data_IF_242868736525
#
_entry.id   IF_242868736525
#
_cell.length_a   1.000
_cell.length_b   1.000
_cell.length_c   1.000
_cell.angle_alpha   90.00
_cell.angle_beta   90.00
_cell.angle_gamma   90.00
#
_symmetry.space_group_name_H-M   'P 1'
#
loop_
_entity.id
_entity.type
_entity.pdbx_description
1 polymer ?
2 non-polymer ?
3 non-polymer ?
4 non-polymer ?
5 non-polymer ?
6 water ?
#
# COMPACT_ATOMS: atom_id res chain seq x y z
N UNK A 5 -19.17 15.14 18.45
CA UNK A 5 -18.34 14.34 17.54
C UNK A 5 -18.44 14.84 16.10
N UNK A 6 -17.46 14.48 15.27
CA UNK A 6 -17.42 15.02 13.93
C UNK A 6 -18.36 14.30 12.96
N UNK A 7 -18.59 13.00 13.12
CA UNK A 7 -19.53 12.28 12.28
C UNK A 7 -20.94 12.40 12.84
N UNK A 8 -21.91 12.70 11.98
CA UNK A 8 -23.28 12.73 12.48
C UNK A 8 -23.85 11.35 12.69
N UNK A 9 -23.26 10.32 12.08
CA UNK A 9 -23.65 8.94 12.33
C UNK A 9 -22.54 8.02 11.84
N UNK A 10 -22.47 6.85 12.45
CA UNK A 10 -21.34 5.94 12.24
C UNK A 10 -21.66 4.98 11.09
N UNK A 11 -21.75 5.56 9.90
CA UNK A 11 -22.06 4.84 8.67
C UNK A 11 -21.26 5.45 7.54
N UNK A 12 -21.20 4.73 6.42
CA UNK A 12 -20.58 5.30 5.22
C UNK A 12 -21.26 6.60 4.82
N UNK A 13 -22.57 6.70 5.04
CA UNK A 13 -23.30 7.92 4.73
C UNK A 13 -22.84 9.08 5.62
N UNK A 14 -22.60 8.81 6.90
CA UNK A 14 -22.08 9.86 7.78
C UNK A 14 -20.68 10.29 7.38
N UNK A 15 -19.84 9.34 6.95
CA UNK A 15 -18.50 9.71 6.50
C UNK A 15 -18.58 10.56 5.24
N UNK A 16 -19.49 10.20 4.32
CA UNK A 16 -19.60 10.99 3.09
C UNK A 16 -20.04 12.42 3.41
N UNK A 17 -21.03 12.59 4.30
CA UNK A 17 -21.41 13.95 4.68
C UNK A 17 -20.23 14.69 5.31
N UNK A 18 -19.45 14.01 6.15
CA UNK A 18 -18.29 14.67 6.74
C UNK A 18 -17.29 15.11 5.67
N UNK A 19 -17.03 14.25 4.68
CA UNK A 19 -16.03 14.55 3.65
C UNK A 19 -16.41 15.77 2.82
N UNK A 20 -17.69 16.06 2.69
CA UNK A 20 -18.16 17.21 1.92
C UNK A 20 -18.52 18.39 2.81
N UNK A 21 -18.10 18.36 4.06
CA UNK A 21 -18.19 19.53 4.93
C UNK A 21 -16.86 20.28 4.90
N UNK A 22 -16.91 21.53 5.36
CA UNK A 22 -15.71 22.35 5.39
C UNK A 22 -14.66 21.80 6.35
N UNK A 23 -15.05 20.90 7.25
CA UNK A 23 -14.14 20.41 8.28
C UNK A 23 -13.14 19.40 7.73
N UNK A 24 -13.44 18.75 6.63
CA UNK A 24 -12.63 17.65 6.12
C UNK A 24 -11.78 18.17 4.95
N UNK A 25 -10.55 18.56 5.26
CA UNK A 25 -9.65 19.10 4.25
C UNK A 25 -8.49 18.17 3.90
N UNK A 26 -8.07 17.32 4.85
CA UNK A 26 -6.85 16.52 4.72
C UNK A 26 -7.17 15.07 5.03
N UNK A 27 -7.08 14.20 4.01
CA UNK A 27 -7.36 12.77 4.13
C UNK A 27 -6.04 12.00 4.06
N UNK A 28 -5.82 11.08 5.00
CA UNK A 28 -4.73 10.12 4.91
C UNK A 28 -5.33 8.77 4.58
N UNK A 29 -4.80 8.13 3.53
CA UNK A 29 -5.14 6.75 3.19
C UNK A 29 -4.06 5.84 3.75
N UNK A 30 -4.47 4.78 4.44
CA UNK A 30 -3.59 3.68 4.84
C UNK A 30 -4.07 2.46 4.07
N UNK A 31 -3.25 1.96 3.15
CA UNK A 31 -3.70 0.91 2.24
C UNK A 31 -2.75 -0.27 2.29
N UNK A 32 -3.32 -1.45 2.09
CA UNK A 32 -2.55 -2.69 2.14
C UNK A 32 -2.87 -3.62 0.98
N UNK A 33 -2.49 -4.89 1.15
CA UNK A 33 -2.57 -5.84 0.04
C UNK A 33 -3.98 -6.01 -0.47
N UNK A 34 -4.98 -5.73 0.36
CA UNK A 34 -6.36 -5.88 -0.06
C UNK A 34 -6.80 -4.91 -1.14
N UNK A 35 -6.04 -3.83 -1.38
CA UNK A 35 -6.40 -2.95 -2.49
C UNK A 35 -5.81 -3.39 -3.82
N UNK A 36 -4.97 -4.44 -3.83
CA UNK A 36 -4.38 -4.94 -5.06
C UNK A 36 -4.73 -6.37 -5.37
N UNK A 37 -5.46 -7.06 -4.49
CA UNK A 37 -5.83 -8.44 -4.80
C UNK A 37 -6.76 -8.51 -6.01
N UNK A 38 -7.61 -7.49 -6.23
CA UNK A 38 -8.43 -7.49 -7.44
C UNK A 38 -7.62 -7.15 -8.69
N UNK A 39 -6.38 -6.69 -8.54
CA UNK A 39 -5.45 -6.56 -9.65
C UNK A 39 -4.64 -7.84 -9.86
N UNK A 40 -4.96 -8.90 -9.12
CA UNK A 40 -4.31 -10.18 -9.28
C UNK A 40 -3.01 -10.34 -8.54
N UNK A 41 -2.72 -9.47 -7.57
CA UNK A 41 -1.47 -9.53 -6.81
C UNK A 41 -1.78 -10.14 -5.44
N UNK A 42 -1.27 -11.32 -5.13
CA UNK A 42 -1.57 -11.95 -3.83
C UNK A 42 -0.79 -11.37 -2.67
N UNK A 43 -1.33 -11.60 -1.48
CA UNK A 43 -0.83 -11.07 -0.21
C UNK A 43 0.12 -12.09 0.41
N UNK A 44 1.44 -11.89 0.25
CA UNK A 44 2.38 -12.86 0.81
C UNK A 44 2.46 -12.81 2.33
N UNK A 45 1.87 -11.81 2.97
CA UNK A 45 1.86 -11.76 4.43
C UNK A 45 0.63 -12.42 5.02
N UNK A 46 -0.27 -12.92 4.18
CA UNK A 46 -1.51 -13.50 4.65
C UNK A 46 -1.22 -14.84 5.35
N UNK A 47 -1.94 -15.16 6.43
CA UNK A 47 -1.79 -16.47 7.05
C UNK A 47 -2.03 -17.62 6.08
N UNK A 48 -2.80 -17.41 5.02
CA UNK A 48 -3.13 -18.47 4.09
C UNK A 48 -2.32 -18.41 2.80
N UNK A 49 -1.27 -17.59 2.74
CA UNK A 49 -0.45 -17.53 1.54
C UNK A 49 0.08 -18.90 1.17
N UNK A 50 0.16 -19.16 -0.13
CA UNK A 50 0.78 -20.36 -0.62
C UNK A 50 2.27 -20.20 -0.81
N UNK A 51 2.81 -19.05 -0.39
CA UNK A 51 4.19 -18.70 -0.69
C UNK A 51 5.18 -19.77 -0.26
N UNK A 52 5.06 -20.27 0.98
CA UNK A 52 6.08 -21.17 1.50
C UNK A 52 6.05 -22.52 0.79
N UNK A 53 4.84 -23.01 0.48
CA UNK A 53 4.73 -24.18 -0.37
C UNK A 53 5.47 -23.95 -1.68
N UNK A 54 5.32 -22.77 -2.28
CA UNK A 54 5.99 -22.51 -3.55
C UNK A 54 7.48 -22.24 -3.37
N UNK A 55 7.93 -21.94 -2.15
CA UNK A 55 9.35 -21.73 -1.88
C UNK A 55 10.11 -23.02 -1.72
N UNK A 56 9.42 -24.13 -1.43
CA UNK A 56 10.11 -25.40 -1.26
C UNK A 56 11.19 -25.69 -2.30
N UNK A 57 10.91 -25.37 -3.58
CA UNK A 57 11.83 -25.71 -4.67
C UNK A 57 13.10 -24.87 -4.66
N UNK A 58 13.19 -23.83 -3.85
CA UNK A 58 14.41 -23.04 -3.75
C UNK A 58 15.36 -23.55 -2.68
N UNK A 59 15.01 -24.66 -2.02
CA UNK A 59 15.81 -25.29 -0.96
C UNK A 59 16.50 -24.26 -0.07
N UNK A 60 15.67 -23.39 0.50
CA UNK A 60 16.12 -22.40 1.47
C UNK A 60 16.46 -23.09 2.79
N UNK A 61 17.32 -22.50 3.60
CA UNK A 61 17.54 -23.06 4.96
C UNK A 61 16.27 -23.02 5.80
N UNK A 62 15.41 -22.04 5.56
CA UNK A 62 14.10 -21.89 6.18
C UNK A 62 13.33 -20.88 5.33
N UNK A 63 11.99 -20.93 5.34
CA UNK A 63 11.25 -20.11 4.36
C UNK A 63 11.47 -18.61 4.51
N UNK A 64 11.53 -18.12 5.75
CA UNK A 64 11.69 -16.69 5.98
C UNK A 64 13.00 -16.16 5.43
N UNK A 65 13.96 -17.02 5.07
CA UNK A 65 15.21 -16.54 4.50
C UNK A 65 14.97 -15.75 3.22
N UNK A 66 13.87 -16.02 2.52
CA UNK A 66 13.57 -15.29 1.30
C UNK A 66 13.47 -13.80 1.56
N UNK A 67 13.07 -13.41 2.78
CA UNK A 67 12.83 -12.03 3.13
C UNK A 67 14.02 -11.36 3.81
N UNK A 68 15.11 -12.07 4.06
CA UNK A 68 16.18 -11.59 4.94
C UNK A 68 17.30 -10.99 4.11
N UNK A 69 17.77 -9.81 4.51
CA UNK A 69 18.79 -9.11 3.74
C UNK A 69 20.11 -9.88 3.74
N UNK A 70 20.47 -10.51 4.86
CA UNK A 70 21.75 -11.20 4.90
C UNK A 70 21.75 -12.43 3.97
N UNK A 71 20.64 -13.15 3.95
CA UNK A 71 20.54 -14.28 3.04
C UNK A 71 20.57 -13.81 1.59
N UNK A 72 19.78 -12.77 1.27
CA UNK A 72 19.81 -12.17 -0.06
C UNK A 72 21.23 -11.84 -0.50
N UNK A 73 22.00 -11.17 0.36
CA UNK A 73 23.33 -10.73 -0.06
C UNK A 73 24.26 -11.91 -0.28
N UNK A 74 24.05 -13.03 0.44
CA UNK A 74 24.92 -14.16 0.17
C UNK A 74 24.37 -15.12 -0.88
N UNK A 75 23.04 -15.19 -1.05
CA UNK A 75 22.40 -16.07 -2.03
C UNK A 75 21.22 -15.34 -2.65
N UNK A 76 21.48 -14.45 -3.61
CA UNK A 76 20.37 -13.66 -4.20
C UNK A 76 19.52 -14.42 -5.20
N UNK A 77 19.97 -15.58 -5.68
CA UNK A 77 19.25 -16.23 -6.77
C UNK A 77 17.83 -16.64 -6.42
N UNK A 78 17.53 -17.18 -5.23
CA UNK A 78 16.13 -17.50 -4.93
C UNK A 78 15.25 -16.28 -4.98
N UNK A 79 15.71 -15.15 -4.47
CA UNK A 79 14.88 -13.95 -4.50
C UNK A 79 14.54 -13.58 -5.94
N UNK A 80 15.52 -13.58 -6.85
CA UNK A 80 15.26 -13.13 -8.21
C UNK A 80 14.46 -14.16 -9.00
N UNK A 81 14.60 -15.44 -8.67
CA UNK A 81 13.72 -16.45 -9.29
C UNK A 81 12.27 -16.26 -8.82
N UNK A 82 12.10 -16.02 -7.52
CA UNK A 82 10.76 -15.75 -7.00
C UNK A 82 10.17 -14.49 -7.63
N UNK A 83 11.00 -13.45 -7.78
CA UNK A 83 10.54 -12.21 -8.38
C UNK A 83 10.04 -12.44 -9.79
N UNK A 84 10.69 -13.33 -10.53
CA UNK A 84 10.16 -13.66 -11.86
C UNK A 84 8.83 -14.40 -11.74
N UNK A 85 8.76 -15.37 -10.84
CA UNK A 85 7.51 -16.13 -10.66
C UNK A 85 6.34 -15.21 -10.31
N UNK A 86 6.57 -14.21 -9.45
CA UNK A 86 5.51 -13.38 -8.91
C UNK A 86 5.34 -12.05 -9.65
N UNK A 87 6.10 -11.81 -10.71
CA UNK A 87 6.03 -10.52 -11.38
C UNK A 87 4.60 -10.30 -11.89
N UNK A 88 3.99 -9.15 -11.60
CA UNK A 88 2.59 -8.94 -12.01
C UNK A 88 2.42 -9.12 -13.51
N UNK A 89 1.29 -9.71 -13.90
CA UNK A 89 1.04 -9.91 -15.32
C UNK A 89 0.66 -8.64 -16.03
N UNK A 90 -0.02 -7.74 -15.33
CA UNK A 90 -0.41 -6.42 -15.80
C UNK A 90 -0.15 -5.43 -14.68
N UNK A 91 0.03 -4.17 -15.06
CA UNK A 91 0.15 -3.10 -14.09
C UNK A 91 -1.09 -2.21 -14.25
N UNK A 92 -2.20 -2.72 -13.75
CA UNK A 92 -3.51 -2.09 -13.93
C UNK A 92 -4.06 -1.75 -12.57
N UNK A 93 -3.96 -0.49 -12.13
CA UNK A 93 -4.46 -0.14 -10.80
C UNK A 93 -5.96 -0.39 -10.71
N UNK A 94 -6.43 -0.59 -9.48
CA UNK A 94 -7.82 -0.95 -9.26
C UNK A 94 -8.69 0.30 -9.11
N UNK A 95 -10.00 0.05 -9.07
CA UNK A 95 -10.96 1.09 -8.75
C UNK A 95 -10.55 1.85 -7.50
N UNK A 96 -10.09 1.12 -6.48
CA UNK A 96 -9.61 1.76 -5.25
C UNK A 96 -8.43 2.70 -5.52
N UNK A 97 -7.45 2.26 -6.31
CA UNK A 97 -6.32 3.14 -6.63
C UNK A 97 -6.79 4.42 -7.31
N UNK A 98 -7.75 4.30 -8.26
CA UNK A 98 -8.21 5.48 -8.96
C UNK A 98 -9.10 6.35 -8.08
N UNK A 99 -9.78 5.77 -7.08
CA UNK A 99 -10.46 6.59 -6.09
C UNK A 99 -9.47 7.48 -5.34
N UNK A 100 -8.30 6.91 -4.99
CA UNK A 100 -7.28 7.75 -4.36
C UNK A 100 -6.77 8.82 -5.32
N UNK A 101 -6.68 8.50 -6.62
CA UNK A 101 -6.33 9.52 -7.60
C UNK A 101 -7.35 10.66 -7.61
N UNK A 102 -8.63 10.33 -7.47
CA UNK A 102 -9.63 11.40 -7.36
C UNK A 102 -9.41 12.24 -6.11
N UNK A 103 -9.11 11.60 -4.98
CA UNK A 103 -8.81 12.38 -3.78
C UNK A 103 -7.66 13.36 -4.02
N UNK A 104 -6.61 12.90 -4.71
CA UNK A 104 -5.50 13.80 -5.05
C UNK A 104 -5.98 14.94 -5.95
N UNK A 105 -6.73 14.59 -7.01
CA UNK A 105 -7.22 15.57 -7.99
C UNK A 105 -8.01 16.68 -7.32
N UNK A 106 -8.80 16.33 -6.32
CA UNK A 106 -9.73 17.23 -5.66
C UNK A 106 -9.09 17.94 -4.47
N UNK A 107 -7.79 17.73 -4.27
CA UNK A 107 -7.03 18.43 -3.23
C UNK A 107 -7.27 17.93 -1.84
N UNK A 108 -7.81 16.72 -1.69
CA UNK A 108 -8.10 16.16 -0.38
C UNK A 108 -7.03 15.24 0.16
N UNK A 109 -6.11 14.75 -0.66
CA UNK A 109 -5.18 13.70 -0.24
C UNK A 109 -3.94 14.34 0.38
N UNK A 110 -3.82 14.21 1.71
CA UNK A 110 -2.58 14.58 2.38
C UNK A 110 -1.48 13.56 2.11
N UNK A 111 -1.81 12.28 2.24
CA UNK A 111 -0.79 11.25 2.07
C UNK A 111 -1.47 9.90 1.89
N UNK A 112 -0.81 9.04 1.12
CA UNK A 112 -1.15 7.62 1.04
C UNK A 112 0.01 6.83 1.62
N UNK A 113 -0.21 6.18 2.76
CA UNK A 113 0.73 5.21 3.33
C UNK A 113 0.33 3.84 2.80
N UNK A 114 1.29 3.13 2.22
CA UNK A 114 0.99 1.85 1.60
C UNK A 114 1.91 0.75 2.09
N UNK A 115 1.35 -0.43 2.31
CA UNK A 115 2.12 -1.63 2.56
C UNK A 115 2.60 -2.31 1.28
N UNK A 116 2.16 -1.83 0.12
CA UNK A 116 2.36 -2.57 -1.12
C UNK A 116 3.63 -2.15 -1.83
N UNK A 117 4.21 -3.12 -2.54
CA UNK A 117 5.47 -2.94 -3.28
C UNK A 117 5.25 -2.93 -4.77
N UNK A 118 3.99 -2.97 -5.22
CA UNK A 118 3.64 -3.26 -6.60
C UNK A 118 3.67 -2.05 -7.53
N UNK A 119 3.89 -0.84 -6.99
CA UNK A 119 3.96 0.43 -7.73
C UNK A 119 2.63 0.90 -8.29
N UNK A 120 1.52 0.23 -7.98
CA UNK A 120 0.25 0.58 -8.62
C UNK A 120 -0.24 1.97 -8.22
N UNK A 121 0.09 2.46 -7.01
CA UNK A 121 -0.29 3.84 -6.66
C UNK A 121 0.34 4.85 -7.60
N UNK A 122 1.60 4.61 -7.98
CA UNK A 122 2.31 5.51 -8.89
C UNK A 122 1.72 5.43 -10.30
N UNK A 123 1.35 4.23 -10.74
CA UNK A 123 0.74 4.09 -12.07
C UNK A 123 -0.58 4.84 -12.11
N UNK A 124 -1.32 4.83 -11.01
CA UNK A 124 -2.57 5.58 -10.93
C UNK A 124 -2.37 7.08 -10.82
N UNK A 125 -1.13 7.55 -10.62
CA UNK A 125 -0.88 8.97 -10.67
C UNK A 125 -0.51 9.61 -9.34
N UNK A 126 -0.42 8.86 -8.26
CA UNK A 126 0.08 9.45 -7.03
C UNK A 126 1.58 9.69 -7.18
N UNK A 127 2.04 10.84 -6.73
CA UNK A 127 3.43 11.21 -6.94
C UNK A 127 4.28 10.83 -5.75
N UNK A 128 5.61 10.90 -5.93
CA UNK A 128 6.54 10.49 -4.88
C UNK A 128 6.19 11.09 -3.53
N UNK A 129 5.97 12.40 -3.48
CA UNK A 129 5.75 13.01 -2.17
C UNK A 129 4.38 12.68 -1.59
N UNK A 130 3.43 12.23 -2.42
CA UNK A 130 2.12 11.78 -1.94
C UNK A 130 2.20 10.47 -1.17
N UNK A 131 3.26 9.70 -1.37
CA UNK A 131 3.32 8.31 -0.97
C UNK A 131 4.33 8.08 0.14
N UNK A 132 3.96 7.22 1.08
CA UNK A 132 4.90 6.69 2.06
C UNK A 132 4.81 5.18 1.96
N UNK A 133 5.87 4.57 1.44
CA UNK A 133 5.90 3.13 1.16
C UNK A 133 6.49 2.44 2.38
N UNK A 134 5.62 1.87 3.21
CA UNK A 134 6.02 1.33 4.51
C UNK A 134 6.90 0.10 4.38
N UNK A 135 6.85 -0.59 3.25
CA UNK A 135 7.72 -1.74 3.02
C UNK A 135 8.56 -1.56 1.77
N UNK A 136 8.73 -0.32 1.33
CA UNK A 136 9.51 -0.05 0.14
C UNK A 136 8.75 -0.33 -1.14
N UNK A 137 9.49 -0.42 -2.24
CA UNK A 137 8.86 -0.53 -3.56
C UNK A 137 9.83 -1.12 -4.58
N UNK A 138 9.27 -1.78 -5.60
CA UNK A 138 10.04 -2.19 -6.76
C UNK A 138 10.30 -1.05 -7.73
N UNK A 139 9.76 0.14 -7.48
CA UNK A 139 9.80 1.20 -8.48
C UNK A 139 11.22 1.58 -8.84
N UNK A 140 12.11 1.62 -7.86
CA UNK A 140 13.53 1.84 -8.10
C UNK A 140 14.32 0.75 -7.40
N UNK A 141 15.56 0.56 -7.88
CA UNK A 141 16.50 -0.37 -7.28
C UNK A 141 17.83 0.36 -7.11
N UNK A 142 18.66 -0.13 -6.19
CA UNK A 142 19.99 0.48 -6.01
C UNK A 142 21.06 -0.58 -5.88
N UNK A 143 22.20 -0.30 -6.49
CA UNK A 143 23.43 -0.99 -6.14
C UNK A 143 23.62 -0.99 -4.63
N UNK A 144 24.02 -2.13 -4.08
CA UNK A 144 24.14 -2.26 -2.62
C UNK A 144 25.48 -1.78 -2.06
N UNK A 145 26.45 -1.40 -2.91
CA UNK A 145 27.73 -0.93 -2.40
C UNK A 145 27.60 0.49 -1.87
N UNK A 146 28.05 0.69 -0.62
CA UNK A 146 27.87 1.98 0.04
C UNK A 146 28.55 3.12 -0.71
N UNK A 147 29.63 2.85 -1.41
CA UNK A 147 30.37 3.90 -2.10
C UNK A 147 29.85 4.15 -3.51
N UNK A 148 28.77 3.48 -3.92
CA UNK A 148 28.29 3.60 -5.29
C UNK A 148 26.79 3.92 -5.31
N UNK A 149 25.93 2.97 -4.92
CA UNK A 149 24.49 3.22 -4.75
C UNK A 149 23.81 3.69 -6.03
N UNK A 150 24.36 3.32 -7.19
CA UNK A 150 23.75 3.64 -8.47
C UNK A 150 22.29 3.21 -8.49
N UNK A 151 21.42 4.08 -8.99
CA UNK A 151 19.98 3.82 -9.04
C UNK A 151 19.57 3.28 -10.40
N UNK A 152 18.66 2.30 -10.41
CA UNK A 152 18.18 1.70 -11.64
C UNK A 152 16.65 1.69 -11.66
N UNK A 153 16.05 1.97 -12.82
CA UNK A 153 14.59 1.99 -12.93
C UNK A 153 14.03 0.58 -13.05
N UNK A 154 12.72 0.49 -12.84
CA UNK A 154 12.09 -0.82 -12.89
C UNK A 154 12.26 -1.49 -14.25
N UNK A 155 12.30 -0.73 -15.35
CA UNK A 155 12.49 -1.37 -16.66
C UNK A 155 13.79 -2.17 -16.70
N UNK A 156 14.85 -1.61 -16.13
CA UNK A 156 16.14 -2.29 -16.08
C UNK A 156 16.05 -3.56 -15.23
N UNK A 157 15.44 -3.44 -14.06
CA UNK A 157 15.32 -4.56 -13.14
C UNK A 157 14.42 -5.66 -13.72
N UNK A 158 13.34 -5.27 -14.39
CA UNK A 158 12.47 -6.25 -15.04
C UNK A 158 13.24 -7.04 -16.09
N UNK A 159 14.06 -6.35 -16.90
CA UNK A 159 14.81 -7.08 -17.93
C UNK A 159 15.73 -8.11 -17.30
N UNK A 160 16.41 -7.73 -16.20
CA UNK A 160 17.29 -8.70 -15.53
C UNK A 160 16.49 -9.85 -14.93
N UNK A 161 15.32 -9.55 -14.36
CA UNK A 161 14.51 -10.58 -13.73
C UNK A 161 14.04 -11.60 -14.77
N UNK A 162 13.54 -11.12 -15.91
CA UNK A 162 12.97 -12.04 -16.88
C UNK A 162 14.04 -12.78 -17.66
N UNK A 163 15.22 -12.19 -17.84
CA UNK A 163 16.31 -12.91 -18.48
C UNK A 163 17.05 -13.85 -17.54
N UNK A 164 16.69 -13.85 -16.25
CA UNK A 164 17.32 -14.72 -15.25
C UNK A 164 18.82 -14.44 -15.13
N UNK A 165 19.17 -13.17 -15.26
CA UNK A 165 20.53 -12.68 -15.02
C UNK A 165 20.50 -11.94 -13.70
N UNK A 166 21.25 -12.43 -12.72
CA UNK A 166 21.29 -11.76 -11.43
C UNK A 166 21.75 -10.32 -11.64
N UNK A 167 20.98 -9.32 -11.21
CA UNK A 167 21.31 -7.92 -11.55
C UNK A 167 22.58 -7.46 -10.84
N UNK A 168 23.56 -7.04 -11.64
CA UNK A 168 24.82 -6.49 -11.14
C UNK A 168 24.99 -5.05 -11.61
N UNK A 169 25.58 -4.23 -10.76
CA UNK A 169 25.75 -2.82 -11.08
C UNK A 169 26.71 -2.65 -12.25
N UNK A 170 26.33 -1.78 -13.20
CA UNK A 170 27.16 -1.54 -14.37
C UNK A 170 28.42 -0.77 -14.02
N UNK A 171 28.42 -0.05 -12.89
CA UNK A 171 29.61 0.71 -12.51
C UNK A 171 30.61 -0.09 -11.67
N UNK A 172 30.12 -0.97 -10.77
CA UNK A 172 31.00 -1.62 -9.81
C UNK A 172 30.78 -3.11 -9.67
N UNK A 173 29.76 -3.68 -10.33
CA UNK A 173 29.45 -5.10 -10.36
C UNK A 173 28.98 -5.66 -9.01
N UNK A 174 28.61 -4.80 -8.07
CA UNK A 174 27.91 -5.27 -6.88
C UNK A 174 26.47 -5.65 -7.22
N UNK A 175 25.81 -6.33 -6.28
CA UNK A 175 24.41 -6.65 -6.47
C UNK A 175 23.57 -5.38 -6.53
N UNK A 176 22.51 -5.43 -7.34
CA UNK A 176 21.50 -4.37 -7.38
C UNK A 176 20.22 -4.94 -6.78
N UNK A 177 19.67 -4.24 -5.78
CA UNK A 177 18.56 -4.72 -4.98
C UNK A 177 17.35 -3.80 -5.17
N UNK A 178 16.16 -4.34 -5.46
CA UNK A 178 14.95 -3.50 -5.44
C UNK A 178 14.81 -2.80 -4.11
N UNK A 179 14.26 -1.58 -4.15
CA UNK A 179 14.11 -0.76 -2.93
C UNK A 179 12.98 -1.21 -2.02
N UNK A 180 12.76 -2.52 -1.91
CA UNK A 180 11.84 -3.08 -0.94
C UNK A 180 12.61 -3.32 0.35
N UNK A 181 11.91 -3.29 1.48
CA UNK A 181 12.55 -3.36 2.79
C UNK A 181 12.60 -4.81 3.21
N UNK A 182 13.78 -5.41 3.12
CA UNK A 182 13.99 -6.77 3.60
C UNK A 182 14.01 -6.79 5.13
N UNK A 183 13.70 -7.96 5.70
CA UNK A 183 14.00 -8.19 7.11
C UNK A 183 15.46 -7.92 7.35
N UNK A 184 15.76 -7.22 8.45
CA UNK A 184 17.12 -6.81 8.72
C UNK A 184 17.48 -5.45 8.19
N UNK A 185 16.60 -4.82 7.43
CA UNK A 185 16.77 -3.45 6.97
C UNK A 185 15.89 -2.52 7.79
N UNK A 186 16.30 -1.27 7.89
CA UNK A 186 15.54 -0.26 8.62
C UNK A 186 14.56 0.44 7.69
N UNK A 187 13.47 0.94 8.28
CA UNK A 187 12.62 1.87 7.57
C UNK A 187 13.40 3.14 7.27
N UNK A 188 13.20 3.75 6.10
CA UNK A 188 13.85 5.03 5.83
C UNK A 188 13.39 6.10 6.82
N UNK A 189 14.27 7.08 7.05
CA UNK A 189 13.92 8.17 7.95
C UNK A 189 12.65 8.88 7.50
N UNK A 190 12.36 8.82 6.19
CA UNK A 190 11.23 9.57 5.66
C UNK A 190 9.91 9.06 6.23
N UNK A 191 9.80 7.76 6.50
CA UNK A 191 8.58 7.22 7.08
C UNK A 191 8.25 7.92 8.41
N UNK A 192 9.25 8.04 9.28
CA UNK A 192 8.99 8.63 10.59
C UNK A 192 8.81 10.13 10.48
N UNK A 193 9.57 10.79 9.59
CA UNK A 193 9.38 12.22 9.39
C UNK A 193 7.95 12.52 8.96
N UNK A 194 7.46 11.78 7.96
CA UNK A 194 6.09 11.97 7.50
C UNK A 194 5.08 11.66 8.59
N UNK A 195 5.24 10.53 9.28
CA UNK A 195 4.24 10.15 10.27
C UNK A 195 4.10 11.23 11.34
N UNK A 196 5.26 11.70 11.85
CA UNK A 196 5.29 12.72 12.89
C UNK A 196 4.61 14.00 12.45
N UNK A 197 4.67 14.34 11.16
CA UNK A 197 4.02 15.56 10.72
C UNK A 197 2.55 15.34 10.32
N UNK A 198 2.30 14.28 9.55
CA UNK A 198 1.01 14.08 8.92
C UNK A 198 -0.09 13.87 9.94
N UNK A 199 0.21 13.15 11.02
CA UNK A 199 -0.92 12.80 11.87
C UNK A 199 -1.33 13.93 12.82
N UNK A 200 -0.63 15.07 12.82
CA UNK A 200 -1.13 16.28 13.45
C UNK A 200 -2.15 17.00 12.56
N UNK A 201 -2.15 16.69 11.26
CA UNK A 201 -2.87 17.45 10.27
C UNK A 201 -4.11 16.73 9.75
N UNK A 202 -4.34 15.49 10.14
CA UNK A 202 -5.27 14.64 9.40
C UNK A 202 -6.71 14.88 9.88
N UNK A 203 -7.62 15.03 8.93
CA UNK A 203 -9.05 15.17 9.25
C UNK A 203 -9.84 13.88 9.08
N UNK A 204 -9.30 12.91 8.35
CA UNK A 204 -10.00 11.67 8.04
C UNK A 204 -8.96 10.62 7.72
N UNK A 205 -9.09 9.45 8.34
CA UNK A 205 -8.28 8.28 8.04
C UNK A 205 -9.12 7.30 7.23
N UNK A 206 -8.67 6.97 6.04
CA UNK A 206 -9.29 5.95 5.20
C UNK A 206 -8.38 4.74 5.20
N UNK A 207 -8.80 3.67 5.86
CA UNK A 207 -8.00 2.47 6.06
C UNK A 207 -8.59 1.40 5.15
N UNK A 208 -7.86 1.01 4.11
CA UNK A 208 -8.41 0.13 3.09
C UNK A 208 -7.50 -1.07 2.83
N UNK A 209 -8.08 -2.26 2.88
CA UNK A 209 -7.34 -3.44 2.47
C UNK A 209 -6.17 -3.79 3.34
N UNK A 210 -6.24 -3.51 4.64
CA UNK A 210 -5.18 -3.88 5.56
C UNK A 210 -5.78 -4.34 6.88
N UNK A 211 -5.21 -5.41 7.43
CA UNK A 211 -5.59 -5.92 8.74
C UNK A 211 -4.87 -5.21 9.88
N UNK A 212 -3.92 -4.32 9.57
CA UNK A 212 -3.19 -3.54 10.58
C UNK A 212 -2.46 -4.43 11.57
N UNK A 213 -1.99 -5.59 11.13
CA UNK A 213 -1.35 -6.54 12.04
C UNK A 213 0.18 -6.46 12.00
N UNK A 214 0.76 -5.98 10.91
CA UNK A 214 2.20 -5.96 10.70
C UNK A 214 2.71 -4.55 10.94
N UNK A 215 3.85 -4.43 11.62
CA UNK A 215 4.51 -3.15 11.75
C UNK A 215 5.11 -2.71 10.42
N UNK A 216 5.14 -1.41 10.13
CA UNK A 216 4.76 -0.30 11.03
C UNK A 216 3.29 0.07 10.99
N UNK A 217 2.48 -0.50 10.08
CA UNK A 217 1.06 -0.12 10.03
C UNK A 217 0.36 -0.35 11.36
N UNK A 218 0.79 -1.38 12.11
CA UNK A 218 0.16 -1.69 13.39
C UNK A 218 0.29 -0.56 14.41
N UNK A 219 1.16 0.41 14.17
CA UNK A 219 1.37 1.54 15.08
C UNK A 219 0.63 2.81 14.64
N UNK A 220 -0.01 2.83 13.47
CA UNK A 220 -0.38 4.10 12.85
C UNK A 220 -1.70 4.68 13.36
N UNK A 221 -2.75 3.88 13.51
CA UNK A 221 -4.04 4.53 13.77
C UNK A 221 -4.08 5.17 15.16
N UNK A 222 -3.23 4.74 16.08
CA UNK A 222 -3.13 5.39 17.38
C UNK A 222 -2.48 6.76 17.29
N UNK A 223 -1.90 7.11 16.15
CA UNK A 223 -1.26 8.41 16.00
C UNK A 223 -2.24 9.51 15.64
N UNK A 224 -3.45 9.16 15.20
CA UNK A 224 -4.42 10.17 14.80
C UNK A 224 -4.97 10.90 16.02
N UNK A 225 -5.33 12.18 15.88
CA UNK A 225 -6.01 12.86 16.97
C UNK A 225 -7.29 12.14 17.35
N UNK A 226 -7.71 12.34 18.60
CA UNK A 226 -8.86 11.61 19.12
C UNK A 226 -10.15 11.91 18.35
N UNK A 227 -10.28 13.10 17.76
CA UNK A 227 -11.52 13.44 17.07
C UNK A 227 -11.57 12.95 15.63
N UNK A 228 -10.45 12.54 15.04
CA UNK A 228 -10.39 12.23 13.62
C UNK A 228 -11.19 11.00 13.26
N UNK A 229 -12.20 11.09 12.39
CA UNK A 229 -12.92 9.89 11.97
C UNK A 229 -12.02 8.92 11.22
N UNK A 230 -12.33 7.64 11.38
CA UNK A 230 -11.54 6.57 10.78
C UNK A 230 -12.50 5.57 10.14
N UNK A 231 -12.40 5.44 8.82
CA UNK A 231 -13.26 4.54 8.05
C UNK A 231 -12.42 3.37 7.57
N UNK A 232 -12.83 2.16 7.92
CA UNK A 232 -12.21 0.93 7.44
C UNK A 232 -13.06 0.37 6.30
N UNK A 233 -12.44 0.18 5.14
CA UNK A 233 -13.03 -0.54 4.01
C UNK A 233 -12.21 -1.80 3.83
N UNK A 234 -12.79 -2.95 4.17
CA UNK A 234 -12.02 -4.19 4.22
C UNK A 234 -12.97 -5.36 4.22
N UNK A 235 -12.48 -6.52 3.74
CA UNK A 235 -13.32 -7.71 3.73
C UNK A 235 -13.76 -8.11 5.13
N UNK A 236 -12.96 -7.77 6.14
CA UNK A 236 -13.28 -8.10 7.52
C UNK A 236 -12.87 -6.95 8.44
N UNK A 237 -13.49 -6.92 9.62
CA UNK A 237 -13.14 -5.93 10.63
C UNK A 237 -11.71 -6.09 11.07
N UNK A 238 -11.06 -4.96 11.35
CA UNK A 238 -9.66 -4.97 11.73
C UNK A 238 -9.36 -3.74 12.57
N UNK A 239 -8.29 -3.84 13.34
CA UNK A 239 -7.79 -2.70 14.07
C UNK A 239 -8.29 -2.57 15.47
N UNK A 240 -9.24 -3.40 15.90
CA UNK A 240 -9.63 -3.39 17.29
C UNK A 240 -8.47 -3.92 18.13
N UNK A 241 -8.30 -3.36 19.32
CA UNK A 241 -7.28 -3.85 20.21
C UNK A 241 -7.56 -5.31 20.59
N UNK A 242 -6.50 -6.10 20.64
CA UNK A 242 -6.60 -7.45 21.15
C UNK A 242 -7.22 -7.43 22.55
N UNK A 243 -8.04 -8.42 22.92
CA UNK A 243 -8.66 -8.40 24.26
C UNK A 243 -7.66 -8.45 25.41
N UNK A 244 -6.42 -8.86 25.17
CA UNK A 244 -5.44 -8.96 26.25
C UNK A 244 -4.35 -7.91 26.11
N UNK A 252 -4.47 3.98 23.96
CA UNK A 252 -4.20 2.87 23.05
C UNK A 252 -4.60 3.20 21.62
N UNK A 253 -5.85 3.64 21.44
CA UNK A 253 -6.29 4.14 20.16
C UNK A 253 -6.74 3.10 19.16
N UNK A 254 -7.05 1.88 19.60
CA UNK A 254 -7.58 0.89 18.68
C UNK A 254 -8.95 1.26 18.15
N UNK A 255 -9.38 0.59 17.09
CA UNK A 255 -10.69 0.84 16.52
C UNK A 255 -11.79 0.50 17.52
N UNK A 256 -12.81 1.36 17.60
CA UNK A 256 -14.02 1.06 18.36
C UNK A 256 -15.20 1.28 17.42
N UNK A 257 -15.63 0.22 16.74
CA UNK A 257 -16.78 0.27 15.85
C UNK A 257 -18.11 0.08 16.57
N UNK A 258 -18.13 -0.77 17.59
CA UNK A 258 -19.37 -1.39 18.03
C UNK A 258 -19.68 -1.21 19.51
N UNK A 259 -18.77 -0.66 20.31
CA UNK A 259 -19.12 -0.47 21.71
C UNK A 259 -20.13 0.66 21.85
N UNK A 260 -20.72 0.73 23.04
CA UNK A 260 -21.64 1.79 23.39
C UNK A 260 -20.98 3.17 23.33
N UNK A 261 -19.66 3.22 23.48
CA UNK A 261 -18.90 4.46 23.45
C UNK A 261 -18.34 4.79 22.07
N UNK A 262 -18.65 3.99 21.06
CA UNK A 262 -18.17 4.28 19.71
C UNK A 262 -18.65 5.64 19.25
N UNK A 263 -17.76 6.39 18.58
CA UNK A 263 -18.07 7.77 18.23
C UNK A 263 -17.43 8.21 16.92
N UNK A 264 -16.44 7.48 16.39
CA UNK A 264 -15.73 7.99 15.22
C UNK A 264 -15.26 6.95 14.22
N UNK A 265 -15.40 5.66 14.54
CA UNK A 265 -14.86 4.59 13.71
C UNK A 265 -15.99 3.86 13.01
N UNK A 266 -15.83 3.62 11.71
CA UNK A 266 -16.85 3.03 10.86
C UNK A 266 -16.21 1.88 10.09
N UNK A 267 -16.87 0.73 10.06
CA UNK A 267 -16.40 -0.41 9.29
C UNK A 267 -17.38 -0.68 8.17
N UNK A 268 -16.88 -0.65 6.94
CA UNK A 268 -17.64 -1.07 5.76
C UNK A 268 -17.01 -2.36 5.27
N UNK A 269 -17.77 -3.44 5.26
CA UNK A 269 -17.20 -4.76 5.04
C UNK A 269 -17.51 -5.27 3.64
N UNK A 270 -16.47 -5.51 2.86
CA UNK A 270 -16.60 -5.93 1.48
C UNK A 270 -15.28 -5.71 0.78
N UNK A 271 -15.27 -5.99 -0.52
CA UNK A 271 -14.06 -5.72 -1.29
C UNK A 271 -13.80 -4.22 -1.37
N UNK A 272 -12.51 -3.85 -1.41
CA UNK A 272 -12.14 -2.44 -1.44
C UNK A 272 -12.72 -1.72 -2.65
N UNK A 273 -12.75 -2.39 -3.80
CA UNK A 273 -13.31 -1.75 -5.00
C UNK A 273 -14.77 -1.40 -4.77
N UNK A 274 -15.54 -2.32 -4.18
CA UNK A 274 -16.96 -2.07 -3.96
C UNK A 274 -17.18 -0.98 -2.94
N UNK A 275 -16.36 -0.94 -1.88
CA UNK A 275 -16.50 0.10 -0.88
C UNK A 275 -16.15 1.47 -1.42
N UNK A 276 -15.09 1.54 -2.22
CA UNK A 276 -14.73 2.82 -2.81
C UNK A 276 -15.76 3.29 -3.83
N UNK A 277 -16.31 2.36 -4.62
CA UNK A 277 -17.39 2.72 -5.53
C UNK A 277 -18.59 3.26 -4.76
N UNK A 278 -18.95 2.61 -3.64
CA UNK A 278 -20.10 3.07 -2.85
C UNK A 278 -19.86 4.46 -2.24
N UNK A 279 -18.66 4.70 -1.72
CA UNK A 279 -18.35 6.02 -1.17
C UNK A 279 -18.35 7.07 -2.28
N UNK A 280 -17.72 6.75 -3.42
CA UNK A 280 -17.74 7.66 -4.56
C UNK A 280 -19.17 8.00 -4.95
N UNK A 281 -20.05 7.00 -4.96
CA UNK A 281 -21.43 7.23 -5.36
C UNK A 281 -22.11 8.20 -4.40
N UNK A 282 -21.92 8.01 -3.09
CA UNK A 282 -22.46 8.97 -2.11
C UNK A 282 -21.92 10.38 -2.33
N UNK A 283 -20.66 10.49 -2.75
CA UNK A 283 -20.01 11.79 -2.93
C UNK A 283 -20.39 12.48 -4.25
N UNK A 284 -21.12 11.80 -5.13
CA UNK A 284 -21.41 12.35 -6.44
C UNK A 284 -20.29 12.15 -7.43
N UNK A 285 -19.34 11.26 -7.13
CA UNK A 285 -18.18 11.03 -7.98
C UNK A 285 -18.29 9.76 -8.80
N UNK A 286 -19.42 9.06 -8.78
CA UNK A 286 -19.44 7.75 -9.42
C UNK A 286 -19.19 7.85 -10.92
N UNK A 287 -19.82 8.82 -11.59
CA UNK A 287 -19.56 8.97 -13.03
C UNK A 287 -18.09 9.27 -13.29
N UNK A 288 -17.52 10.20 -12.51
CA UNK A 288 -16.10 10.55 -12.69
C UNK A 288 -15.22 9.32 -12.51
N UNK A 289 -15.48 8.52 -11.48
CA UNK A 289 -14.65 7.36 -11.21
C UNK A 289 -14.80 6.30 -12.28
N UNK A 290 -16.04 6.01 -12.70
CA UNK A 290 -16.27 5.04 -13.76
C UNK A 290 -15.58 5.46 -15.05
N UNK A 291 -15.72 6.73 -15.43
CA UNK A 291 -15.11 7.18 -16.68
C UNK A 291 -13.59 7.07 -16.60
N UNK A 292 -13.01 7.50 -15.48
CA UNK A 292 -11.56 7.42 -15.33
C UNK A 292 -11.07 5.98 -15.42
N UNK A 293 -11.71 5.07 -14.67
CA UNK A 293 -11.25 3.69 -14.63
C UNK A 293 -11.40 3.04 -15.99
N UNK A 294 -12.56 3.24 -16.66
CA UNK A 294 -12.74 2.61 -17.96
C UNK A 294 -11.70 3.09 -18.96
N UNK A 295 -11.38 4.38 -18.93
CA UNK A 295 -10.39 4.93 -19.85
C UNK A 295 -9.00 4.38 -19.58
N UNK A 296 -8.60 4.42 -18.31
CA UNK A 296 -7.25 3.98 -17.96
C UNK A 296 -7.10 2.48 -18.15
N UNK A 297 -8.11 1.70 -17.79
CA UNK A 297 -8.03 0.27 -18.00
C UNK A 297 -7.97 -0.09 -19.48
N UNK A 298 -8.79 0.56 -20.32
CA UNK A 298 -8.70 0.29 -21.76
C UNK A 298 -7.30 0.59 -22.29
N UNK A 299 -6.72 1.71 -21.86
CA UNK A 299 -5.39 2.07 -22.34
C UNK A 299 -4.34 1.05 -21.88
N UNK A 300 -4.43 0.59 -20.64
CA UNK A 300 -3.46 -0.36 -20.12
C UNK A 300 -3.63 -1.73 -20.79
N UNK A 301 -4.86 -2.16 -21.00
CA UNK A 301 -5.09 -3.38 -21.77
C UNK A 301 -4.48 -3.28 -23.17
N UNK A 302 -4.42 -2.06 -23.73
CA UNK A 302 -3.77 -1.87 -25.02
C UNK A 302 -2.25 -1.98 -24.97
N UNK A 303 -1.64 -2.01 -23.79
CA UNK A 303 -0.18 -2.05 -23.70
C UNK A 303 0.34 -3.47 -23.56
X LIG B 1 27.56 0.05 -7.99
X LIG C 1 1.43 -5.86 0.29
X LIG C 1 1.60 -6.95 -0.61
X LIG C 1 1.88 -8.25 0.14
X LIG C 1 2.70 -6.69 -1.67
X LIG C 1 2.49 -5.47 -2.35
X LIG C 1 2.83 -7.82 -2.69
X LIG D 1 15.04 1.03 1.33
X LIG D 1 16.29 1.67 1.63
X LIG D 1 15.26 -0.48 1.28
X LIG D 1 16.62 -0.74 0.87
X LIG E 1 -23.43 -3.75 5.51
X LIG E 1 -22.51 -2.94 4.80
X LIG E 1 -23.20 -1.74 4.17
X LIG E 1 -21.70 -3.77 3.80
X LIG E 1 -22.21 -3.64 2.47
X LIG E 1 -21.63 -5.22 4.23
X LIG F 1 5.24 -9.93 -5.18
X LIG F 1 7.61 -10.30 -4.74
X LIG F 1 5.58 -7.20 -7.43
X LIG F 1 7.47 -7.91 -8.47
X LIG F 1 6.60 -5.74 -8.85
X LIG F 1 6.62 -4.39 -9.50
X LIG F 1 9.71 -10.65 -4.22
X LIG F 1 9.18 -10.96 -3.00
X LIG F 1 9.90 -11.35 -1.75
X LIG F 1 10.31 -10.20 -0.86
X LIG F 1 11.56 -10.18 -0.24
X LIG F 1 11.93 -9.12 0.57
X LIG F 1 11.07 -8.07 0.79
X LIG F 1 9.82 -8.08 0.17
X LIG F 1 9.06 -6.13 1.36
X LIG F 1 8.49 -6.68 2.62
X LIG F 1 9.11 -7.34 3.65
X LIG F 1 8.25 -8.19 5.88
X LIG F 1 7.26 -9.32 6.08
X LIG F 1 7.32 -10.44 5.27
X LIG F 1 7.56 -6.70 -9.11
X LIG F 1 6.43 -11.48 5.42
X LIG F 1 5.45 -11.40 6.40
X LIG F 1 5.24 -13.76 5.98
X LIG F 1 4.13 -14.66 5.57
X LIG F 1 2.96 -14.69 7.77
X LIG F 1 2.46 -15.59 8.87
X LIG F 1 2.19 -17.38 7.41
X LIG F 1 2.68 -16.57 6.24
X LIG F 1 5.36 -10.29 7.22
X LIG F 1 6.28 -9.25 7.04
X LIG F 1 9.44 -9.14 -0.64
X LIG F 1 8.47 -9.01 -8.68
X LIG F 1 4.29 -9.34 -6.21
X LIG F 1 6.55 -9.95 -5.56
X LIG F 1 8.83 -10.27 -5.20
X LIG F 1 8.14 -7.58 4.55
X LIG F 1 3.62 -15.51 6.71
X LIG F 1 6.97 -7.09 4.13
X LIG F 1 7.18 -6.55 2.95
X LIG F 1 5.59 -5.98 -8.00
X LIG F 1 6.46 -8.18 -7.61
X LIG F 1 8.88 -7.08 0.32
X LIG F 1 4.68 -12.54 6.50
X LIG F 1 2.80 -16.95 8.62
X LIG F 1 4.83 -10.37 -4.11
X LIG F 1 7.47 -10.79 -3.09
X LIG F 1 4.26 -7.52 -6.33
#
# INVERSE_FOLDING_TARGET
GHMERLLDELTLEGVARYMQSERCRRVICLVGAGISTSAGIPDFRSPSTGLYDNLEKYHLPYPEAIFEISYFKKHPEPFFALAKELYPGQFKPTICHYFMRLLKDKGLLLRCYTQNIDTLERIAGLEQEDLVEAHGTFYTSHCVSASCRHEYPLSWMKEKIFSEVTPKCEDCQSLVKPDIVFFGESLPARFFSCMQSDFLKVDLLLVMGTSLQVQPFASLISKAPLSTPRLLINKEKAGQSDPFLGMIMGLGGGMDFDSKKAYRDVAWLGECDQGCLALAELLGWKKELEDLVRREHASIDAQS
ZN ZN
BU3 O6 C3 C4 C2 O5 C1
EDO C1 O1 C2 O2
BU3 O6 C3 C4 C2 O5 C1
A1JK0 C10 C12 C7 C4 C2 C1 C14 C15 C16 C17 C18 C19 C20 C21 C23 C24 C25 C27 C28 C29 C3 C30 C31 C33 C34 C36 C37 C39 C40 C41 C42 C45 C5 C9 N11 N13 N26 N35 N43 N44 N48 N6 O22 O32 O38 O47 S46 S8
#
